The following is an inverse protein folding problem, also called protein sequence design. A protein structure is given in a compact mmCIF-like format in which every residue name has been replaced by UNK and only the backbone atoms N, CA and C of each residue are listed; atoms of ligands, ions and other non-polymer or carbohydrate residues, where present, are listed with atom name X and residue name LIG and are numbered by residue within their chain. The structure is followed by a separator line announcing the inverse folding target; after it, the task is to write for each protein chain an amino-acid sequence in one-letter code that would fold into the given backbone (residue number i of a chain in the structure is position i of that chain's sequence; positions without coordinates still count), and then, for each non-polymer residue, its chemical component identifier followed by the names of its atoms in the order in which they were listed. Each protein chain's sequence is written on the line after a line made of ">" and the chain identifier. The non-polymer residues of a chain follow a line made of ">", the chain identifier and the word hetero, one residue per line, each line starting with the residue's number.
data_IF_877181562431
#
_entry.id   IF_877181562431
#
_cell.length_a   1.000
_cell.length_b   1.000
_cell.length_c   1.000
_cell.angle_alpha   90.00
_cell.angle_beta   90.00
_cell.angle_gamma   90.00
#
_symmetry.space_group_name_H-M   'P 1'
#
loop_
_entity.id
_entity.type
_entity.pdbx_description
1 polymer ?
#
# COMPACT_ATOMS: atom_id res chain seq x y z
N UNK A 1 -6.23 13.44 -16.16
CA UNK A 1 -7.57 13.22 -16.21
C UNK A 1 -7.77 12.32 -15.09
N UNK A 2 -7.75 12.94 -13.91
CA UNK A 2 -8.52 11.52 -12.48
C UNK A 2 -10.03 10.87 -13.37
N UNK A 3 -9.81 9.50 -13.31
CA UNK A 3 -11.14 8.69 -13.55
C UNK A 3 -12.08 9.22 -12.02
N UNK A 4 -13.38 9.40 -12.78
CA UNK A 4 -14.17 9.30 -11.57
C UNK A 4 -14.37 8.70 -10.45
N UNK A 5 -13.93 7.48 -11.19
CA UNK A 5 -14.09 6.29 -9.98
C UNK A 5 -12.80 6.09 -9.08
N UNK A 6 -11.34 6.47 -9.53
CA UNK A 6 -10.70 6.86 -8.80
C UNK A 6 -10.71 8.00 -7.68
N UNK A 7 -11.18 9.18 -7.83
CA UNK A 7 -11.92 10.03 -6.93
C UNK A 7 -13.00 9.76 -5.97
N UNK A 8 -13.91 8.80 -6.30
CA UNK A 8 -15.05 8.54 -5.67
C UNK A 8 -14.05 7.44 -4.48
N UNK A 9 -13.21 6.34 -4.73
CA UNK A 9 -12.07 5.40 -4.05
C UNK A 9 -11.19 6.38 -3.07
N UNK A 10 -10.53 7.15 -3.31
CA UNK A 10 -9.96 8.07 -2.97
C UNK A 10 -10.62 9.16 -1.37
N UNK A 11 -11.98 9.72 -1.90
CA UNK A 11 -12.82 10.29 -1.04
C UNK A 11 -12.99 9.37 -0.12
N UNK A 12 -13.41 7.92 -0.48
CA UNK A 12 -14.41 7.07 0.92
C UNK A 12 -12.57 6.57 1.97
N UNK A 13 -11.37 6.39 1.19
CA UNK A 13 -10.20 6.36 2.18
C UNK A 13 -9.50 7.57 2.88
N UNK A 14 -10.01 8.88 2.58
CA UNK A 14 -9.79 10.05 3.37
C UNK A 14 -8.69 10.60 2.83
N UNK A 15 -7.90 10.52 1.23
CA UNK A 15 -6.63 10.94 0.34
C UNK A 15 -7.13 11.87 0.05
N UNK A 16 -7.80 12.65 -0.67
CA UNK A 16 -8.71 13.60 -0.90
C UNK A 16 -8.52 14.80 -0.16
N UNK A 17 -7.65 15.66 -0.90
CA UNK A 17 -8.19 17.83 -0.25
C UNK A 17 -9.26 17.71 -0.68
N UNK A 18 -9.49 18.86 0.68
CA UNK A 18 -10.59 19.68 0.94
C UNK A 18 -10.81 20.08 -1.10
N UNK A 19 -10.00 20.76 -1.70
CA UNK A 19 -10.36 21.21 -3.69
C UNK A 19 -10.76 19.96 -3.91
N UNK A 20 -10.61 18.65 -3.95
CA UNK A 20 -10.74 17.80 -4.58
C UNK A 20 -11.98 17.17 -4.67
N UNK A 21 -11.82 17.15 -3.02
CA UNK A 21 -13.50 17.00 -2.31
C UNK A 21 -14.77 17.70 -2.94
N UNK A 22 -14.53 19.11 -3.10
CA UNK A 22 -15.53 19.97 -3.41
C UNK A 22 -15.41 19.52 -4.53
N UNK A 23 -15.09 19.67 -5.44
CA UNK A 23 -14.91 18.96 -7.50
C UNK A 23 -15.88 17.66 -7.30
N UNK A 24 -15.42 16.93 -6.56
CA UNK A 24 -16.22 15.45 -6.38
C UNK A 24 -17.59 15.83 -6.45
N UNK A 25 -17.92 16.58 -4.95
CA UNK A 25 -19.62 16.87 -4.76
C UNK A 25 -20.03 17.93 -5.70
N UNK A 26 -19.29 18.38 -6.52
CA UNK A 26 -20.19 18.95 -7.65
C UNK A 26 -20.76 18.19 -8.78
N UNK A 27 -19.68 16.88 -8.95
CA UNK A 27 -19.65 16.22 -10.04
C UNK A 27 -21.12 15.11 -9.54
N UNK A 28 -21.32 14.78 -8.42
CA UNK A 28 -21.96 13.96 -7.52
C UNK A 28 -23.34 14.67 -7.81
N UNK A 29 -23.51 16.02 -7.50
CA UNK A 29 -24.90 16.44 -7.53
C UNK A 29 -25.18 16.64 -8.97
N UNK A 30 -24.46 16.48 -10.20
CA UNK A 30 -24.89 16.12 -11.69
C UNK A 30 -24.82 14.61 -12.32
N UNK A 31 -24.60 13.86 -11.87
CA UNK A 31 -24.02 12.07 -12.47
C UNK A 31 -24.59 11.28 -11.56
N UNK A 32 -25.88 10.89 -11.72
CA UNK A 32 -26.53 9.41 -11.04
C UNK A 32 -25.75 8.47 -11.59
N UNK A 33 -24.74 8.21 -12.16
CA UNK A 33 -24.05 7.04 -12.43
C UNK A 33 -23.16 7.11 -11.42
N UNK A 34 -22.49 8.35 -11.47
CA UNK A 34 -21.53 8.20 -10.30
C UNK A 34 -22.02 8.11 -8.38
N UNK A 35 -23.31 9.04 -8.84
CA UNK A 35 -23.87 8.50 -7.02
C UNK A 35 -24.10 6.89 -6.86
N UNK A 36 -24.60 6.12 -7.52
CA UNK A 36 -24.92 4.63 -7.71
C UNK A 36 -23.55 4.12 -7.61
N UNK A 37 -22.39 4.26 -7.96
CA UNK A 37 -21.37 3.45 -7.97
C UNK A 37 -20.50 4.23 -6.42
N UNK A 38 -20.88 5.54 -5.99
CA UNK A 38 -20.32 5.63 -4.64
C UNK A 38 -21.57 4.47 -4.08
N UNK A 39 -22.88 4.62 -3.82
CA UNK A 39 -23.69 3.93 -3.02
C UNK A 39 -22.94 2.47 -2.80
N UNK A 40 -22.99 1.90 -4.28
CA UNK A 40 -22.43 0.58 -4.75
C UNK A 40 -20.89 0.24 -3.16
N UNK A 41 -20.11 1.34 -3.85
CA UNK A 41 -18.86 0.84 -2.89
C UNK A 41 -19.18 1.41 -1.27
N UNK A 42 -19.73 1.79 -1.07
CA UNK A 42 -20.37 2.02 0.48
C UNK A 42 -20.58 0.78 0.94
N UNK A 43 -21.93 0.27 0.25
CA UNK A 43 -22.35 -1.36 0.80
C UNK A 43 -21.32 -1.93 0.72
N UNK A 44 -20.38 -2.13 -0.23
CA UNK A 44 -19.78 -3.34 0.16
C UNK A 44 -18.58 -2.66 1.42
N UNK A 45 -18.05 -1.95 1.56
CA UNK A 45 -17.06 -1.43 2.48
C UNK A 45 -17.88 -1.31 4.03
N UNK A 46 -19.32 -1.61 3.97
CA UNK A 46 -20.33 -1.90 5.03
C UNK A 46 -20.62 -3.31 5.37
N UNK A 47 -20.34 -4.15 3.91
CA UNK A 47 -20.66 -5.70 4.71
C UNK A 47 -19.17 -6.00 4.79
N UNK A 48 -18.09 -5.76 4.45
CA UNK A 48 -16.73 -5.83 5.11
C UNK A 48 -16.45 -5.31 6.17
N UNK A 49 -17.33 -4.81 6.86
CA UNK A 49 -17.11 -4.08 8.54
C UNK A 49 -18.08 -4.77 9.24
N UNK A 50 -19.17 -5.39 8.62
CA UNK A 50 -20.08 -5.93 9.83
C UNK A 50 -19.48 -7.43 9.71
N UNK A 51 -18.56 -7.56 9.19
CA UNK A 51 -17.44 -9.35 9.46
C UNK A 51 -17.47 -9.11 10.73
N UNK A 52 -17.08 -10.83 11.22
CA UNK A 52 -17.06 -10.69 13.46
C UNK A 52 -15.57 -10.55 12.99
N UNK A 53 -15.44 -9.81 14.43
CA UNK A 53 -13.71 -10.17 14.24
C UNK A 53 -13.45 -11.50 14.94
N UNK A 54 -12.22 -12.37 14.31
CA UNK A 54 -11.95 -13.20 14.86
C UNK A 54 -10.60 -13.01 15.79
N UNK A 55 -11.27 -13.76 16.97
CA UNK A 55 -10.18 -13.72 18.21
C UNK A 55 -8.82 -14.43 17.75
N UNK A 56 -7.65 -13.94 17.89
CA UNK A 56 -6.92 -14.75 17.42
C UNK A 56 -6.30 -15.86 18.57
N UNK A 57 -6.60 -17.55 18.15
CA UNK A 57 -6.07 -18.21 18.75
C UNK A 57 -4.82 -18.37 19.75
N UNK A 58 -4.85 -18.62 21.04
CA UNK A 58 -3.76 -18.96 21.61
C UNK A 58 -2.42 -19.68 20.87
N UNK A 59 -1.11 -19.08 21.31
CA UNK A 59 -0.63 -20.11 20.58
C UNK A 59 0.15 -19.80 19.18
N UNK A 60 -0.75 -19.33 18.12
CA UNK A 60 -0.14 -18.98 16.99
C UNK A 60 0.77 -17.88 16.62
N UNK A 61 1.15 -16.84 17.54
CA UNK A 61 2.13 -15.73 18.11
C UNK A 61 2.61 -16.35 18.81
N UNK A 62 4.14 -17.16 18.12
CA UNK A 62 4.90 -17.47 19.70
C UNK A 62 4.69 -15.67 20.62
N UNK A 63 4.98 -16.61 21.95
CA UNK A 63 4.66 -15.40 22.92
C UNK A 63 5.55 -14.56 22.43
N UNK A 64 5.43 -13.13 22.15
CA UNK A 64 6.33 -11.97 22.11
C UNK A 64 6.53 -11.61 23.36
N UNK A 65 7.64 -12.91 24.27
CA UNK A 65 8.81 -12.37 24.90
C UNK A 65 9.88 -11.58 24.17
N UNK A 66 9.09 -10.26 23.55
CA UNK A 66 10.13 -9.68 23.44
C UNK A 66 11.37 -9.02 24.66
N UNK A 67 12.24 -10.09 24.28
CA UNK A 67 13.54 -9.71 24.49
C UNK A 67 13.77 -8.86 23.81
N UNK A 68 13.56 -7.56 24.16
CA UNK A 68 13.94 -6.51 23.76
C UNK A 68 15.64 -6.98 23.46
N UNK A 69 16.10 -7.29 22.67
CA UNK A 69 17.71 -7.17 22.02
C UNK A 69 18.09 -5.64 22.08
N UNK A 70 19.06 -5.31 23.06
CA UNK A 70 19.53 -4.19 23.42
C UNK A 70 20.31 -3.60 22.11
N UNK A 71 19.65 -2.73 21.33
CA UNK A 71 20.52 -2.97 20.31
C UNK A 71 21.81 -1.99 20.90
N UNK A 72 22.74 -2.39 21.72
CA UNK A 72 23.72 -1.90 22.14
C UNK A 72 25.07 -1.50 21.40
N UNK A 73 24.70 -0.30 20.64
CA UNK A 73 25.65 0.23 19.08
C UNK A 73 27.06 0.53 19.90
N UNK A 74 28.11 -0.32 20.54
CA UNK A 74 29.21 0.10 20.76
C UNK A 74 29.88 1.12 19.46
N UNK A 75 29.53 2.04 19.47
CA UNK A 75 30.01 2.77 18.15
C UNK A 75 30.81 4.49 18.42
N UNK A 76 30.95 4.39 19.63
CA UNK A 76 31.18 5.46 20.15
C UNK A 76 32.83 6.36 19.87
N UNK A 77 33.56 5.31 19.42
CA UNK A 77 35.19 6.06 19.20
C UNK A 77 35.50 5.56 18.05
N UNK A 78 35.25 4.47 17.02
CA UNK A 78 35.60 4.48 15.71
C UNK A 78 34.99 5.00 14.40
N UNK A 79 33.99 5.57 14.86
CA UNK A 79 33.15 6.13 14.04
C UNK A 79 33.50 7.37 13.33
N UNK A 80 33.84 8.27 14.22
CA UNK A 80 34.64 9.92 14.04
C UNK A 80 35.50 9.86 12.96
N UNK A 81 36.81 8.83 12.58
CA UNK A 81 37.23 8.99 11.57
C UNK A 81 37.01 8.61 10.31
N UNK A 82 35.84 7.05 10.52
CA UNK A 82 35.53 6.71 9.60
C UNK A 82 33.93 7.45 8.58
N UNK A 83 33.51 8.62 9.08
CA UNK A 83 32.05 9.19 8.44
C UNK A 83 32.58 9.86 7.84
N UNK A 84 33.76 10.89 7.90
CA UNK A 84 34.28 12.09 7.16
C UNK A 84 34.63 11.41 5.60
N UNK A 85 35.40 10.28 5.52
CA UNK A 85 35.85 9.94 4.35
C UNK A 85 34.49 9.37 3.40
N UNK A 86 34.06 8.78 3.85
CA UNK A 86 32.77 7.85 3.21
C UNK A 86 31.62 9.22 2.83
N UNK A 87 31.33 10.48 3.85
CA UNK A 87 30.64 11.48 3.60
C UNK A 87 31.38 11.95 2.34
N UNK A 88 32.21 12.35 2.41
CA UNK A 88 32.60 12.56 0.84
C UNK A 88 32.80 12.48 -0.16
N UNK A 89 33.26 10.69 -0.05
CA UNK A 89 32.80 9.88 -1.45
C UNK A 89 31.47 9.90 -1.54
N UNK A 90 30.59 9.50 -0.80
CA UNK A 90 28.96 9.80 -1.36
C UNK A 90 28.78 11.33 -1.88
N UNK A 91 29.04 12.17 -1.05
CA UNK A 91 28.70 13.77 -1.39
C UNK A 91 29.36 13.91 -2.94
N UNK A 92 30.54 13.50 -3.20
CA UNK A 92 31.65 13.36 -5.07
C UNK A 92 30.33 12.57 -6.12
N UNK A 93 29.70 11.38 -5.39
CA UNK A 93 29.26 10.52 -5.88
C UNK A 93 27.91 11.25 -6.71
N UNK A 94 26.76 11.70 -5.28
CA UNK A 94 25.75 12.25 -5.64
C UNK A 94 25.52 13.53 -6.51
N UNK A 95 26.79 13.94 -6.91
CA UNK A 95 27.29 15.67 -7.48
C UNK A 95 27.04 14.79 -9.23
N UNK A 96 27.26 13.02 -9.21
CA UNK A 96 27.61 12.98 -10.52
C UNK A 96 26.35 11.89 -10.80
N UNK A 97 25.27 11.32 -9.99
CA UNK A 97 24.49 10.32 -10.18
C UNK A 97 23.43 10.90 -9.97
N UNK A 98 22.12 10.79 -10.60
CA UNK A 98 20.54 11.04 -10.30
C UNK A 98 20.29 10.03 -9.55
N UNK A 99 19.61 10.19 -8.29
CA UNK A 99 19.11 9.26 -7.65
C UNK A 99 18.54 8.25 -8.01
N UNK A 100 19.10 6.90 -7.97
CA UNK A 100 18.15 6.01 -8.54
C UNK A 100 16.68 6.02 -7.87
N UNK A 101 15.39 6.07 -8.78
CA UNK A 101 13.63 5.86 -8.25
C UNK A 101 13.95 4.70 -7.88
N UNK A 102 13.60 4.52 -7.02
CA UNK A 102 12.71 2.81 -6.18
C UNK A 102 12.10 2.93 -7.01
N UNK A 103 11.91 1.81 -8.57
CA UNK A 103 11.31 1.14 -9.33
C UNK A 103 11.33 0.13 -8.23
N UNK A 104 9.73 0.32 -7.18
CA UNK A 104 9.11 -1.16 -6.96
C UNK A 104 8.36 -1.91 -7.86
N UNK A 105 9.08 -3.12 -8.40
CA UNK A 105 8.75 -3.83 -9.12
C UNK A 105 7.58 -4.86 -8.73
N UNK A 106 6.81 -5.33 -9.67
CA UNK A 106 5.47 -6.17 -9.22
C UNK A 106 6.75 -7.82 -8.85
N UNK A 107 7.73 -7.79 -9.12
CA UNK A 107 8.48 -9.40 -9.44
C UNK A 107 9.13 -8.75 -7.60
N UNK A 108 9.32 -8.20 -7.56
CA UNK A 108 9.65 -7.69 -6.08
C UNK A 108 8.81 -7.76 -4.89
N UNK A 109 7.51 -7.56 -5.38
CA UNK A 109 6.10 -7.68 -4.09
C UNK A 109 5.97 -9.60 -4.55
N UNK A 110 5.72 -9.81 -5.75
CA UNK A 110 5.45 -11.53 -5.88
C UNK A 110 6.40 -12.11 -4.93
N UNK A 111 7.71 -11.28 -4.80
CA UNK A 111 8.80 -12.45 -4.21
C UNK A 111 9.00 -12.73 -3.01
N UNK A 112 8.74 -11.21 -2.04
CA UNK A 112 8.19 -10.72 -0.52
C UNK A 112 6.98 -11.38 -0.40
N UNK A 113 6.00 -11.65 -0.62
CA UNK A 113 4.43 -12.20 -0.73
C UNK A 113 3.86 -13.61 -1.04
N UNK A 114 4.76 -13.92 -1.99
CA UNK A 114 4.14 -15.35 -2.84
C UNK A 114 4.43 -16.58 -1.73
N UNK A 115 5.22 -16.27 -0.64
CA UNK A 115 5.04 -17.20 0.30
C UNK A 115 3.96 -17.19 1.41
N UNK A 116 2.75 -16.38 1.35
CA UNK A 116 1.79 -15.91 2.07
C UNK A 116 0.53 -16.20 1.26
N UNK A 117 0.70 -16.51 0.08
CA UNK A 117 -0.37 -16.49 -1.16
C UNK A 117 -0.66 -17.99 -1.30
N UNK A 118 0.35 -18.88 -0.81
CA UNK A 118 -0.02 -20.04 -0.99
C UNK A 118 -0.49 -20.74 -0.19
N UNK A 119 -0.41 -20.20 1.21
CA UNK A 119 -1.03 -20.70 2.61
C UNK A 119 -2.57 -20.22 2.43
N UNK A 120 -3.02 -19.40 2.14
CA UNK A 120 -4.26 -18.68 1.82
C UNK A 120 -5.51 -19.39 1.46
N UNK A 121 -5.92 -20.73 1.86
CA UNK A 121 -7.84 -21.63 1.21
C UNK A 121 -8.49 -20.89 0.58
N UNK A 122 -8.43 -19.58 1.38
CA UNK A 122 -9.75 -18.31 0.24
C UNK A 122 -9.02 -17.93 -1.01
N UNK A 123 -8.06 -17.74 -1.15
CA UNK A 123 -7.09 -17.84 -2.51
C UNK A 123 -7.38 -18.64 -2.88
N UNK A 124 -8.08 -19.49 -3.44
CA UNK A 124 -7.94 -19.80 -4.72
C UNK A 124 -8.12 -19.31 -5.99
N UNK A 125 -7.76 -19.53 -7.16
CA UNK A 125 -7.44 -18.50 -8.11
C UNK A 125 -9.19 -18.72 -8.58
N UNK A 126 -10.03 -17.85 -8.38
CA UNK A 126 -11.36 -17.53 -8.94
C UNK A 126 -10.73 -17.28 -10.54
N UNK A 127 -11.33 -18.40 -11.58
CA UNK A 127 -10.76 -17.85 -12.91
C UNK A 127 -11.06 -16.86 -13.34
N UNK A 128 -10.61 -15.67 -13.24
CA UNK A 128 -11.30 -14.62 -14.00
C UNK A 128 -10.98 -14.60 -15.86
N UNK A 129 -12.03 -14.97 -16.02
CA UNK A 129 -12.47 -15.28 -17.31
C UNK A 129 -12.49 -13.83 -18.01
N UNK A 130 -11.60 -13.64 -18.47
CA UNK A 130 -11.29 -12.68 -19.30
C UNK A 130 -12.27 -12.80 -20.52
N UNK A 131 -13.08 -11.97 -20.87
CA UNK A 131 -13.88 -12.09 -22.10
C UNK A 131 -13.33 -10.81 -22.49
N UNK A 132 -12.47 -11.30 -23.86
CA UNK A 132 -12.24 -10.50 -24.74
C UNK A 132 -13.24 -10.34 -25.48
N UNK A 133 -13.78 -8.99 -25.69
CA UNK A 133 -15.01 -8.26 -26.51
C UNK A 133 -14.18 -7.93 -27.85
N UNK A 134 -14.45 -8.87 -28.94
CA UNK A 134 -13.49 -8.78 -29.95
C UNK A 134 -14.86 -7.84 -30.91
N UNK A 135 -14.44 -6.67 -32.08
CA UNK A 135 -15.42 -6.36 -32.55
C UNK A 135 -16.74 -4.96 -32.33
N UNK A 136 -17.04 -4.11 -32.77
CA UNK A 136 -16.38 -3.14 -33.94
C UNK A 136 -16.13 -2.05 -34.13
#
# INVERSE_FOLDING_TARGET
>A
MTHPSDAISAYLDGELTAAESRLLMAHLASCGKCVAEMEDLQRVRAAIRALPVVELPQGLVPEAEAELVPLRRHRGFWMGAAATVVAAVIAVAAMFSSPPQPNLTVEDLSSRFGARASLDPAFTPAKVNVIYQEGE
#
